data_IF_187632379308
#
_entry.id   IF_187632379308
#
_cell.length_a   1.000
_cell.length_b   1.000
_cell.length_c   1.000
_cell.angle_alpha   90.00
_cell.angle_beta   90.00
_cell.angle_gamma   90.00
#
_symmetry.space_group_name_H-M   'P 1'
#
loop_
_entity.id
_entity.type
_entity.pdbx_description
1 polymer ?
2 non-polymer ?
3 non-polymer ?
4 non-polymer ?
5 non-polymer ?
6 water ?
#
# COMPACT_ATOMS: atom_id res chain seq x y z
N UNK A 2 -26.14 -37.96 15.85
CA UNK A 2 -25.48 -36.82 16.55
C UNK A 2 -24.04 -36.61 16.09
N UNK A 3 -23.64 -37.28 15.01
CA UNK A 3 -22.28 -37.16 14.48
C UNK A 3 -22.12 -35.86 13.66
N UNK A 4 -20.98 -35.19 13.82
CA UNK A 4 -20.65 -33.95 13.09
C UNK A 4 -20.57 -34.21 11.58
N UNK A 5 -21.10 -33.28 10.76
CA UNK A 5 -21.12 -33.52 9.30
C UNK A 5 -19.75 -33.54 8.63
N UNK A 6 -18.82 -32.69 9.08
CA UNK A 6 -17.53 -32.56 8.42
C UNK A 6 -16.46 -33.42 9.05
N UNK A 7 -15.72 -34.14 8.22
CA UNK A 7 -14.45 -34.73 8.64
C UNK A 7 -13.39 -33.63 8.58
N UNK A 8 -12.21 -33.90 9.12
CA UNK A 8 -11.12 -32.92 9.08
C UNK A 8 -10.75 -32.57 7.64
N UNK A 9 -10.63 -33.58 6.79
CA UNK A 9 -10.25 -33.36 5.40
C UNK A 9 -11.32 -32.55 4.64
N UNK A 10 -12.60 -32.85 4.89
CA UNK A 10 -13.68 -32.08 4.28
C UNK A 10 -13.68 -30.64 4.79
N UNK A 11 -13.44 -30.47 6.10
CA UNK A 11 -13.38 -29.15 6.70
C UNK A 11 -12.21 -28.34 6.16
N UNK A 12 -11.08 -29.01 5.97
CA UNK A 12 -9.87 -28.36 5.45
C UNK A 12 -10.10 -27.83 4.04
N UNK A 13 -10.69 -28.65 3.18
CA UNK A 13 -10.96 -28.25 1.80
C UNK A 13 -12.02 -27.15 1.75
N UNK A 14 -13.07 -27.28 2.55
CA UNK A 14 -14.13 -26.27 2.59
C UNK A 14 -13.62 -24.93 3.10
N UNK A 15 -12.78 -24.96 4.14
CA UNK A 15 -12.16 -23.73 4.67
C UNK A 15 -11.34 -23.03 3.59
N UNK A 16 -10.54 -23.80 2.86
CA UNK A 16 -9.78 -23.25 1.74
C UNK A 16 -10.69 -22.57 0.72
N UNK A 17 -11.77 -23.25 0.33
CA UNK A 17 -12.74 -22.69 -0.61
C UNK A 17 -13.33 -21.37 -0.09
N UNK A 18 -13.78 -21.40 1.16
CA UNK A 18 -14.40 -20.21 1.78
C UNK A 18 -13.43 -19.05 1.84
N UNK A 19 -12.19 -19.31 2.23
CA UNK A 19 -11.19 -18.23 2.32
C UNK A 19 -10.93 -17.59 0.96
N UNK A 20 -10.82 -18.39 -0.07
CA UNK A 20 -10.62 -17.88 -1.43
C UNK A 20 -11.79 -16.97 -1.83
N UNK A 21 -13.01 -17.44 -1.61
CA UNK A 21 -14.20 -16.68 -1.97
C UNK A 21 -14.36 -15.40 -1.16
N UNK A 22 -14.10 -15.48 0.14
CA UNK A 22 -14.21 -14.31 1.03
C UNK A 22 -13.13 -13.27 0.74
N UNK A 23 -11.92 -13.74 0.41
CA UNK A 23 -10.84 -12.83 0.02
C UNK A 23 -11.17 -12.09 -1.27
N UNK A 24 -11.79 -12.80 -2.22
CA UNK A 24 -12.23 -12.20 -3.47
C UNK A 24 -13.30 -11.13 -3.21
N UNK A 25 -14.31 -11.48 -2.42
CA UNK A 25 -15.40 -10.55 -2.13
C UNK A 25 -14.90 -9.30 -1.41
N UNK A 26 -14.00 -9.48 -0.46
CA UNK A 26 -13.42 -8.36 0.28
C UNK A 26 -12.64 -7.45 -0.65
N UNK A 27 -11.86 -8.04 -1.56
CA UNK A 27 -11.13 -7.26 -2.57
C UNK A 27 -12.07 -6.43 -3.41
N UNK A 28 -13.15 -7.04 -3.89
CA UNK A 28 -14.16 -6.33 -4.68
C UNK A 28 -14.79 -5.18 -3.89
N UNK A 29 -15.14 -5.47 -2.64
CA UNK A 29 -15.86 -4.53 -1.77
C UNK A 29 -14.99 -3.33 -1.37
N UNK A 30 -13.76 -3.61 -0.95
CA UNK A 30 -12.87 -2.58 -0.39
C UNK A 30 -11.97 -1.90 -1.42
N UNK A 31 -11.43 -2.68 -2.36
CA UNK A 31 -10.43 -2.19 -3.30
C UNK A 31 -11.07 -1.75 -4.63
N UNK A 32 -11.82 -2.64 -5.27
CA UNK A 32 -12.52 -2.28 -6.50
C UNK A 32 -13.69 -1.33 -6.25
N UNK A 33 -14.21 -1.35 -5.02
CA UNK A 33 -15.44 -0.61 -4.66
C UNK A 33 -16.60 -1.02 -5.57
N UNK A 34 -16.61 -2.29 -5.95
CA UNK A 34 -17.61 -2.86 -6.83
C UNK A 34 -17.90 -4.29 -6.37
N UNK A 35 -18.66 -4.44 -5.27
CA UNK A 35 -18.96 -5.78 -4.77
C UNK A 35 -19.87 -6.54 -5.74
N UNK A 36 -19.52 -7.79 -6.00
CA UNK A 36 -20.33 -8.66 -6.85
C UNK A 36 -21.49 -9.31 -6.07
N UNK A 37 -21.39 -9.30 -4.75
CA UNK A 37 -22.46 -9.87 -3.90
C UNK A 37 -22.90 -8.91 -2.81
N UNK A 38 -24.15 -9.05 -2.39
CA UNK A 38 -24.69 -8.27 -1.28
C UNK A 38 -24.06 -8.72 0.04
N UNK A 39 -24.07 -7.83 1.02
CA UNK A 39 -23.44 -8.09 2.30
C UNK A 39 -23.94 -9.39 2.97
N UNK A 40 -25.23 -9.71 2.81
CA UNK A 40 -25.78 -10.91 3.42
C UNK A 40 -25.11 -12.18 2.90
N UNK A 41 -24.73 -12.18 1.62
CA UNK A 41 -24.04 -13.31 1.02
C UNK A 41 -22.65 -13.47 1.64
N UNK A 42 -21.90 -12.38 1.69
CA UNK A 42 -20.59 -12.36 2.34
C UNK A 42 -20.68 -12.82 3.79
N UNK A 43 -21.63 -12.24 4.54
CA UNK A 43 -21.77 -12.55 5.96
C UNK A 43 -22.09 -14.04 6.18
N UNK A 44 -22.89 -14.61 5.29
CA UNK A 44 -23.27 -16.02 5.40
C UNK A 44 -22.07 -16.94 5.25
N UNK A 45 -21.26 -16.70 4.22
CA UNK A 45 -20.08 -17.52 3.98
C UNK A 45 -19.02 -17.31 5.07
N UNK A 46 -18.93 -16.07 5.58
CA UNK A 46 -18.00 -15.74 6.67
C UNK A 46 -18.35 -16.54 7.94
N UNK A 47 -19.63 -16.57 8.29
CA UNK A 47 -20.07 -17.37 9.44
C UNK A 47 -19.74 -18.86 9.28
N UNK A 48 -19.90 -19.39 8.07
CA UNK A 48 -19.58 -20.81 7.82
C UNK A 48 -18.11 -21.08 8.15
N UNK A 49 -17.23 -20.16 7.71
CA UNK A 49 -15.80 -20.26 8.00
C UNK A 49 -15.51 -20.18 9.50
N UNK A 50 -16.14 -19.21 10.18
CA UNK A 50 -15.99 -19.07 11.64
C UNK A 50 -16.33 -20.39 12.34
N UNK A 51 -17.46 -20.99 11.96
CA UNK A 51 -17.90 -22.24 12.58
C UNK A 51 -16.94 -23.41 12.31
N UNK A 52 -16.37 -23.47 11.11
CA UNK A 52 -15.34 -24.49 10.82
C UNK A 52 -14.11 -24.27 11.69
N UNK A 53 -13.68 -23.02 11.81
CA UNK A 53 -12.49 -22.68 12.60
C UNK A 53 -12.69 -22.92 14.08
N UNK A 54 -13.92 -22.76 14.55
CA UNK A 54 -14.28 -23.05 15.93
C UNK A 54 -14.20 -24.56 16.21
N UNK A 55 -14.73 -25.36 15.29
CA UNK A 55 -14.73 -26.82 15.44
C UNK A 55 -13.36 -27.45 15.16
N UNK A 56 -12.61 -26.84 14.24
CA UNK A 56 -11.27 -27.32 13.86
C UNK A 56 -10.24 -26.18 13.95
N UNK A 57 -9.80 -25.80 15.17
CA UNK A 57 -8.82 -24.72 15.36
C UNK A 57 -7.51 -24.89 14.58
N UNK A 58 -7.08 -26.14 14.34
CA UNK A 58 -5.88 -26.40 13.53
C UNK A 58 -5.96 -25.82 12.13
N UNK A 59 -7.18 -25.59 11.63
CA UNK A 59 -7.38 -25.06 10.29
C UNK A 59 -7.25 -23.56 10.21
N UNK A 60 -7.17 -22.88 11.36
CA UNK A 60 -7.01 -21.43 11.37
C UNK A 60 -5.63 -21.09 10.82
N UNK A 61 -5.61 -20.28 9.77
CA UNK A 61 -4.37 -19.79 9.20
C UNK A 61 -4.21 -18.33 9.63
N UNK A 62 -2.96 -17.87 9.84
CA UNK A 62 -2.74 -16.46 10.23
C UNK A 62 -3.34 -15.45 9.25
N UNK A 63 -3.46 -15.84 7.98
CA UNK A 63 -3.98 -14.96 6.93
C UNK A 63 -5.50 -15.13 6.66
N UNK A 64 -6.17 -16.00 7.41
CA UNK A 64 -7.62 -16.20 7.22
C UNK A 64 -8.38 -14.88 7.38
N UNK A 65 -9.50 -14.71 6.65
CA UNK A 65 -10.33 -13.52 6.84
C UNK A 65 -10.71 -13.23 8.30
N UNK A 66 -10.85 -14.28 9.10
CA UNK A 66 -11.24 -14.13 10.51
C UNK A 66 -10.15 -13.48 11.36
N UNK A 67 -8.91 -13.52 10.89
CA UNK A 67 -7.79 -12.93 11.62
C UNK A 67 -7.68 -11.41 11.41
N UNK A 68 -8.52 -10.86 10.51
CA UNK A 68 -8.54 -9.43 10.22
C UNK A 68 -9.08 -8.56 11.35
N UNK A 69 -10.12 -9.05 12.04
CA UNK A 69 -10.93 -8.21 12.93
C UNK A 69 -10.20 -7.67 14.16
N UNK A 70 -9.02 -8.21 14.47
CA UNK A 70 -8.22 -7.72 15.57
C UNK A 70 -8.65 -8.30 16.90
N UNK A 71 -7.90 -7.99 17.94
CA UNK A 71 -8.10 -8.57 19.26
C UNK A 71 -6.78 -8.89 19.92
N UNK A 72 -5.82 -9.35 19.12
CA UNK A 72 -4.46 -9.62 19.61
C UNK A 72 -3.82 -8.33 20.10
N UNK A 73 -3.05 -8.44 21.18
CA UNK A 73 -2.28 -7.33 21.74
C UNK A 73 -0.82 -7.75 21.85
N UNK A 74 0.07 -6.96 21.27
CA UNK A 74 1.50 -7.25 21.33
C UNK A 74 2.13 -6.59 22.56
N UNK A 75 3.25 -7.14 23.01
CA UNK A 75 4.03 -6.57 24.10
C UNK A 75 4.93 -5.46 23.59
N UNK A 76 5.38 -5.62 22.34
CA UNK A 76 6.17 -4.60 21.65
C UNK A 76 6.29 -4.99 20.19
N UNK A 77 6.84 -4.09 19.38
CA UNK A 77 7.11 -4.40 17.99
C UNK A 77 8.54 -4.90 17.84
N UNK A 78 8.69 -6.04 17.20
CA UNK A 78 10.01 -6.52 16.80
C UNK A 78 10.54 -5.60 15.71
N UNK A 79 11.85 -5.40 15.67
CA UNK A 79 12.49 -4.71 14.55
C UNK A 79 12.20 -5.45 13.24
N UNK A 80 12.12 -4.68 12.14
CA UNK A 80 11.85 -5.24 10.82
C UNK A 80 12.91 -4.78 9.84
N UNK A 81 14.02 -5.54 9.72
CA UNK A 81 15.05 -5.18 8.76
C UNK A 81 14.54 -5.18 7.31
N UNK A 82 15.09 -4.27 6.51
CA UNK A 82 14.81 -4.23 5.08
C UNK A 82 16.04 -4.69 4.35
N UNK A 83 16.02 -5.95 3.92
CA UNK A 83 17.17 -6.57 3.24
C UNK A 83 17.55 -5.76 1.99
N UNK A 84 16.53 -5.32 1.26
CA UNK A 84 16.68 -4.36 0.18
C UNK A 84 16.19 -3.03 0.74
N UNK A 85 17.07 -2.01 0.82
CA UNK A 85 16.68 -0.75 1.48
C UNK A 85 15.45 -0.08 0.86
N UNK A 86 14.68 0.61 1.70
CA UNK A 86 13.61 1.47 1.23
C UNK A 86 14.17 2.86 1.00
N UNK A 87 14.72 3.06 -0.20
CA UNK A 87 15.38 4.31 -0.58
C UNK A 87 14.43 5.50 -0.61
N UNK A 88 14.98 6.71 -0.51
CA UNK A 88 14.22 7.94 -0.70
C UNK A 88 14.68 8.58 -1.99
N UNK A 89 13.80 9.39 -2.59
CA UNK A 89 14.08 10.01 -3.87
C UNK A 89 14.76 11.36 -3.69
N UNK A 90 15.55 11.76 -4.67
CA UNK A 90 16.00 13.15 -4.77
C UNK A 90 14.77 14.02 -4.97
N UNK A 91 14.81 15.24 -4.44
CA UNK A 91 13.68 16.17 -4.53
C UNK A 91 13.94 17.26 -5.57
N UNK A 92 12.85 17.74 -6.18
CA UNK A 92 12.86 18.92 -7.03
C UNK A 92 11.76 19.85 -6.56
N UNK A 93 11.96 21.15 -6.80
CA UNK A 93 11.00 22.17 -6.34
C UNK A 93 10.54 23.14 -7.43
N UNK A 94 11.28 23.22 -8.53
CA UNK A 94 10.99 24.18 -9.60
C UNK A 94 10.86 23.50 -10.95
N UNK A 95 10.35 24.24 -11.92
CA UNK A 95 10.33 23.80 -13.30
C UNK A 95 11.76 23.52 -13.78
N UNK A 96 12.70 24.38 -13.37
CA UNK A 96 14.12 24.21 -13.68
C UNK A 96 14.66 22.86 -13.18
N UNK A 97 14.33 22.52 -11.95
CA UNK A 97 14.78 21.24 -11.35
C UNK A 97 14.28 20.04 -12.15
N UNK A 98 13.03 20.11 -12.60
CA UNK A 98 12.42 18.98 -13.30
C UNK A 98 12.95 18.84 -14.73
N UNK A 99 13.10 19.96 -15.44
CA UNK A 99 13.69 19.94 -16.79
C UNK A 99 15.17 19.57 -16.75
N UNK A 100 15.88 20.03 -15.71
CA UNK A 100 17.28 19.64 -15.50
C UNK A 100 17.40 18.13 -15.26
N UNK A 101 16.49 17.56 -14.49
CA UNK A 101 16.44 16.11 -14.27
C UNK A 101 16.31 15.37 -15.60
N UNK A 102 15.35 15.80 -16.42
CA UNK A 102 15.14 15.23 -17.75
C UNK A 102 16.38 15.36 -18.63
N UNK A 103 17.05 16.51 -18.56
CA UNK A 103 18.27 16.72 -19.34
C UNK A 103 19.34 15.70 -18.93
N UNK A 104 19.48 15.46 -17.62
CA UNK A 104 20.47 14.51 -17.13
C UNK A 104 20.13 13.07 -17.55
N UNK A 105 18.84 12.74 -17.54
CA UNK A 105 18.36 11.43 -17.99
C UNK A 105 18.65 11.22 -19.48
N UNK A 106 18.30 12.20 -20.29
CA UNK A 106 18.52 12.13 -21.74
C UNK A 106 20.02 12.06 -22.07
N UNK A 107 20.84 12.77 -21.30
CA UNK A 107 22.30 12.69 -21.45
C UNK A 107 22.80 11.27 -21.21
N UNK A 108 22.33 10.65 -20.13
CA UNK A 108 22.77 9.31 -19.77
C UNK A 108 22.27 8.23 -20.74
N UNK A 109 21.01 8.35 -21.17
CA UNK A 109 20.39 7.34 -22.02
C UNK A 109 20.64 7.57 -23.52
N UNK A 110 20.71 8.83 -23.93
CA UNK A 110 21.01 9.19 -25.31
C UNK A 110 19.81 9.29 -26.25
N UNK A 111 18.61 9.36 -25.68
CA UNK A 111 17.38 9.52 -26.45
C UNK A 111 16.28 10.06 -25.54
N UNK A 112 15.14 10.49 -26.13
CA UNK A 112 14.01 10.85 -25.28
C UNK A 112 13.50 9.64 -24.51
N UNK A 113 12.98 9.89 -23.31
CA UNK A 113 12.60 8.85 -22.38
C UNK A 113 11.21 9.16 -21.84
N UNK A 114 10.35 8.14 -21.82
CA UNK A 114 9.00 8.26 -21.29
C UNK A 114 9.05 8.12 -19.77
N UNK A 115 8.15 8.83 -19.10
CA UNK A 115 8.10 8.86 -17.64
C UNK A 115 6.74 8.39 -17.12
N UNK A 116 6.77 7.51 -16.12
CA UNK A 116 5.57 7.14 -15.40
C UNK A 116 5.43 8.13 -14.25
N UNK A 117 4.31 8.86 -14.25
CA UNK A 117 4.07 9.92 -13.27
C UNK A 117 2.98 9.49 -12.30
N UNK A 118 3.26 9.66 -11.02
CA UNK A 118 2.37 9.18 -9.97
C UNK A 118 2.27 10.25 -8.88
N UNK A 119 1.18 10.20 -8.12
CA UNK A 119 1.03 11.08 -6.96
C UNK A 119 1.91 10.58 -5.81
N UNK A 120 2.57 11.50 -5.13
CA UNK A 120 3.36 11.18 -3.95
C UNK A 120 2.43 11.20 -2.74
N UNK A 121 2.07 10.02 -2.25
CA UNK A 121 1.07 9.88 -1.20
C UNK A 121 1.74 10.21 0.15
N UNK A 122 1.12 11.10 0.91
CA UNK A 122 1.74 11.57 2.16
C UNK A 122 1.13 10.85 3.36
N UNK A 123 1.73 9.71 3.72
CA UNK A 123 1.27 8.90 4.85
C UNK A 123 2.43 8.24 5.55
N UNK A 124 2.29 6.95 5.87
CA UNK A 124 3.38 6.14 6.44
C UNK A 124 3.85 5.16 5.38
N UNK A 125 5.12 5.21 5.01
CA UNK A 125 5.66 4.24 4.06
C UNK A 125 5.66 2.85 4.66
N UNK A 126 5.26 1.87 3.87
CA UNK A 126 5.16 0.48 4.33
C UNK A 126 5.77 -0.48 3.31
N UNK A 127 6.18 -1.65 3.81
CA UNK A 127 6.63 -2.76 2.98
C UNK A 127 5.84 -4.01 3.37
N UNK A 128 5.28 -4.69 2.37
CA UNK A 128 4.45 -5.87 2.59
C UNK A 128 5.10 -7.09 1.94
N UNK A 129 5.45 -8.07 2.77
CA UNK A 129 6.12 -9.29 2.30
C UNK A 129 5.14 -10.42 2.06
N UNK A 130 5.22 -11.03 0.88
CA UNK A 130 4.39 -12.17 0.54
C UNK A 130 5.28 -13.37 0.23
N UNK A 131 4.90 -14.52 0.76
CA UNK A 131 5.61 -15.78 0.49
C UNK A 131 4.62 -16.74 -0.16
N UNK A 132 4.92 -17.16 -1.39
CA UNK A 132 4.02 -17.99 -2.17
C UNK A 132 2.58 -17.45 -2.18
N UNK A 133 2.47 -16.14 -2.32
CA UNK A 133 1.17 -15.47 -2.43
C UNK A 133 0.47 -15.15 -1.12
N UNK A 134 1.12 -15.41 0.01
CA UNK A 134 0.49 -15.20 1.33
C UNK A 134 1.20 -14.09 2.13
N UNK A 135 0.40 -13.19 2.70
CA UNK A 135 0.93 -12.08 3.52
C UNK A 135 1.61 -12.61 4.79
N UNK A 136 2.92 -12.38 4.90
CA UNK A 136 3.70 -12.88 6.04
C UNK A 136 4.39 -11.81 6.89
N UNK A 137 4.68 -10.63 6.33
CA UNK A 137 5.26 -9.55 7.13
C UNK A 137 4.84 -8.18 6.60
N UNK A 138 4.44 -7.31 7.52
CA UNK A 138 4.16 -5.91 7.21
C UNK A 138 5.08 -5.06 8.06
N UNK A 139 5.74 -4.08 7.46
CA UNK A 139 6.74 -3.29 8.17
C UNK A 139 6.66 -1.82 7.80
N UNK A 140 6.95 -0.97 8.77
CA UNK A 140 7.15 0.45 8.52
C UNK A 140 8.52 0.65 7.90
N UNK A 141 8.73 1.82 7.30
CA UNK A 141 10.00 2.14 6.66
C UNK A 141 11.10 2.33 7.70
N UNK A 142 10.78 2.95 8.82
CA UNK A 142 11.78 3.33 9.81
C UNK A 142 12.78 4.28 9.19
N UNK A 143 14.07 3.97 9.31
CA UNK A 143 15.10 4.79 8.66
C UNK A 143 15.43 4.35 7.23
N UNK A 144 14.68 3.37 6.70
CA UNK A 144 14.90 2.83 5.36
C UNK A 144 15.68 1.52 5.37
N UNK A 145 16.38 1.24 6.46
CA UNK A 145 17.13 -0.01 6.64
C UNK A 145 16.52 -0.90 7.71
N UNK A 146 16.03 -0.29 8.78
CA UNK A 146 15.31 -1.01 9.82
C UNK A 146 14.03 -0.28 10.21
N UNK A 147 12.91 -0.98 10.13
CA UNK A 147 11.62 -0.47 10.59
C UNK A 147 11.02 -1.32 11.69
N UNK A 148 9.70 -1.24 11.85
CA UNK A 148 9.00 -2.00 12.89
C UNK A 148 8.05 -2.99 12.26
N UNK A 149 7.99 -4.19 12.85
CA UNK A 149 7.13 -5.25 12.38
C UNK A 149 5.70 -4.99 12.87
N UNK A 150 4.87 -4.47 11.97
CA UNK A 150 3.46 -4.16 12.28
C UNK A 150 2.50 -5.05 11.50
N UNK A 151 2.90 -6.30 11.29
CA UNK A 151 2.15 -7.28 10.49
C UNK A 151 0.70 -7.41 10.93
N UNK A 152 0.49 -7.58 12.25
CA UNK A 152 -0.86 -7.80 12.77
C UNK A 152 -1.76 -6.59 12.58
N UNK A 153 -1.20 -5.40 12.82
CA UNK A 153 -1.93 -4.15 12.57
C UNK A 153 -2.34 -4.01 11.12
N UNK A 154 -1.44 -4.31 10.19
CA UNK A 154 -1.73 -4.17 8.76
C UNK A 154 -2.75 -5.19 8.24
N UNK A 155 -2.85 -6.35 8.91
CA UNK A 155 -3.93 -7.30 8.61
C UNK A 155 -5.30 -6.65 8.80
N UNK A 156 -5.43 -5.74 9.77
CA UNK A 156 -6.71 -5.07 10.03
C UNK A 156 -7.07 -4.05 8.96
N UNK A 157 -6.08 -3.65 8.15
CA UNK A 157 -6.30 -2.69 7.06
C UNK A 157 -6.86 -3.45 5.86
N UNK A 158 -8.13 -3.24 5.56
CA UNK A 158 -8.88 -4.12 4.65
C UNK A 158 -8.39 -4.12 3.20
N UNK A 159 -7.73 -3.06 2.76
CA UNK A 159 -7.18 -3.01 1.40
C UNK A 159 -5.94 -3.86 1.22
N UNK A 160 -5.30 -4.26 2.33
CA UNK A 160 -4.12 -5.11 2.29
C UNK A 160 -4.59 -6.54 2.00
N UNK A 161 -4.14 -7.12 0.87
CA UNK A 161 -4.61 -8.46 0.57
C UNK A 161 -3.93 -9.51 1.45
N UNK A 162 -4.71 -10.48 1.92
CA UNK A 162 -4.16 -11.57 2.71
C UNK A 162 -3.57 -12.64 1.78
N UNK A 163 -4.16 -12.76 0.58
CA UNK A 163 -3.65 -13.64 -0.47
C UNK A 163 -3.74 -12.95 -1.83
N UNK A 164 -2.75 -13.21 -2.68
CA UNK A 164 -2.72 -12.68 -4.03
C UNK A 164 -3.33 -13.68 -5.00
N UNK A 165 -3.55 -13.27 -6.24
CA UNK A 165 -4.16 -14.13 -7.25
C UNK A 165 -3.22 -15.23 -7.73
N UNK A 166 -1.91 -15.04 -7.51
CA UNK A 166 -0.90 -16.02 -7.90
C UNK A 166 0.06 -16.25 -6.74
N UNK A 167 0.63 -17.46 -6.63
CA UNK A 167 1.48 -17.80 -5.49
C UNK A 167 2.94 -17.33 -5.67
N UNK A 168 3.13 -16.01 -5.80
CA UNK A 168 4.46 -15.43 -5.94
C UNK A 168 5.01 -14.92 -4.61
N UNK A 169 6.32 -14.88 -4.50
CA UNK A 169 7.00 -14.28 -3.36
C UNK A 169 7.50 -12.91 -3.79
N UNK A 170 7.07 -11.86 -3.07
CA UNK A 170 7.37 -10.50 -3.45
C UNK A 170 7.28 -9.57 -2.24
N UNK A 171 8.07 -8.48 -2.29
CA UNK A 171 8.13 -7.50 -1.22
C UNK A 171 7.59 -6.19 -1.80
N UNK A 172 6.37 -5.83 -1.43
CA UNK A 172 5.64 -4.75 -2.11
C UNK A 172 5.61 -3.49 -1.25
N UNK A 173 5.93 -2.35 -1.86
CA UNK A 173 6.07 -1.12 -1.11
C UNK A 173 5.08 -0.05 -1.53
N UNK A 174 4.70 0.76 -0.56
CA UNK A 174 3.68 1.76 -0.77
C UNK A 174 3.49 2.65 0.43
N UNK A 175 2.30 3.23 0.54
CA UNK A 175 1.95 4.06 1.69
C UNK A 175 0.64 3.60 2.31
N UNK A 176 0.55 3.76 3.61
CA UNK A 176 -0.69 3.60 4.35
C UNK A 176 -1.04 4.98 4.91
N UNK A 177 -2.29 5.38 4.75
CA UNK A 177 -2.72 6.71 5.13
C UNK A 177 -4.10 6.67 5.79
N UNK A 178 -4.44 7.76 6.47
CA UNK A 178 -5.79 7.96 7.00
C UNK A 178 -6.49 9.00 6.13
N UNK A 179 -7.63 8.64 5.51
CA UNK A 179 -8.36 9.64 4.72
C UNK A 179 -8.65 10.91 5.52
N UNK A 180 -8.65 12.06 4.84
CA UNK A 180 -8.83 13.35 5.49
C UNK A 180 -10.12 13.43 6.32
N UNK A 181 -11.20 12.90 5.77
CA UNK A 181 -12.50 12.94 6.47
C UNK A 181 -12.47 12.13 7.77
N UNK A 182 -11.79 10.98 7.74
CA UNK A 182 -11.64 10.14 8.93
C UNK A 182 -10.77 10.79 9.99
N UNK A 183 -9.71 11.48 9.55
CA UNK A 183 -8.81 12.20 10.44
C UNK A 183 -9.54 13.26 11.26
N UNK A 184 -10.31 14.11 10.58
CA UNK A 184 -11.00 15.18 11.29
C UNK A 184 -12.01 14.63 12.28
N UNK A 185 -12.74 13.58 11.88
CA UNK A 185 -13.67 12.88 12.78
C UNK A 185 -12.96 12.27 13.99
N UNK A 186 -11.82 11.61 13.75
CA UNK A 186 -11.06 11.01 14.83
C UNK A 186 -10.59 12.04 15.85
N UNK A 187 -10.07 13.16 15.36
CA UNK A 187 -9.60 14.21 16.24
C UNK A 187 -10.71 14.76 17.13
N UNK A 188 -11.93 14.87 16.59
CA UNK A 188 -13.06 15.34 17.38
C UNK A 188 -13.41 14.31 18.45
N UNK A 189 -13.40 13.04 18.09
CA UNK A 189 -13.61 11.96 19.03
C UNK A 189 -12.60 12.04 20.18
N UNK A 190 -11.32 12.20 19.83
CA UNK A 190 -10.25 12.33 20.81
C UNK A 190 -10.44 13.56 21.71
N UNK A 191 -10.84 14.69 21.13
CA UNK A 191 -11.14 15.90 21.88
C UNK A 191 -12.17 15.62 22.97
N UNK A 192 -13.24 14.93 22.58
CA UNK A 192 -14.35 14.59 23.49
C UNK A 192 -13.92 13.58 24.55
N UNK A 193 -12.96 12.71 24.21
CA UNK A 193 -12.39 11.75 25.18
C UNK A 193 -11.32 12.35 26.10
N UNK A 194 -10.99 13.63 25.91
CA UNK A 194 -9.91 14.27 26.66
C UNK A 194 -8.53 13.77 26.28
N UNK A 195 -8.39 13.28 25.05
CA UNK A 195 -7.12 12.80 24.53
C UNK A 195 -6.47 13.89 23.69
N UNK A 196 -5.14 13.83 23.59
CA UNK A 196 -4.40 14.77 22.75
C UNK A 196 -4.76 14.52 21.29
N UNK A 197 -5.02 15.58 20.55
CA UNK A 197 -5.35 15.44 19.13
C UNK A 197 -4.09 15.19 18.32
N UNK A 198 -4.27 14.63 17.11
CA UNK A 198 -3.16 14.45 16.18
C UNK A 198 -2.94 15.72 15.37
N UNK A 199 -1.66 16.07 15.16
CA UNK A 199 -1.31 17.31 14.47
C UNK A 199 -1.79 17.31 13.01
N UNK A 200 -1.81 16.13 12.39
CA UNK A 200 -2.21 15.98 10.99
C UNK A 200 -2.52 14.50 10.68
N UNK A 201 -3.04 14.20 9.47
CA UNK A 201 -3.36 12.80 9.16
C UNK A 201 -2.16 11.84 9.12
N UNK A 202 -0.95 12.34 8.84
CA UNK A 202 0.25 11.48 8.86
C UNK A 202 0.54 10.99 10.27
N UNK A 203 0.52 11.90 11.24
CA UNK A 203 0.70 11.53 12.64
C UNK A 203 -0.42 10.61 13.11
N UNK A 204 -1.63 10.86 12.62
CA UNK A 204 -2.77 10.00 12.97
C UNK A 204 -2.61 8.59 12.43
N UNK A 205 -2.14 8.47 11.18
CA UNK A 205 -1.86 7.15 10.59
C UNK A 205 -0.73 6.46 11.36
N UNK A 206 0.33 7.21 11.67
CA UNK A 206 1.47 6.65 12.42
C UNK A 206 1.07 6.21 13.83
N UNK A 207 0.30 7.05 14.52
CA UNK A 207 -0.20 6.72 15.85
C UNK A 207 -1.03 5.45 15.83
N UNK A 208 -1.87 5.33 14.80
CA UNK A 208 -2.75 4.17 14.63
C UNK A 208 -1.96 2.89 14.38
N UNK A 209 -0.96 2.96 13.50
CA UNK A 209 -0.20 1.76 13.11
C UNK A 209 0.83 1.33 14.15
N UNK A 210 1.13 2.24 15.09
CA UNK A 210 2.04 1.93 16.18
C UNK A 210 1.34 1.61 17.52
N UNK A 211 0.02 1.40 17.47
CA UNK A 211 -0.71 0.90 18.64
C UNK A 211 -0.47 -0.60 18.77
N UNK A 212 -0.24 -1.06 20.00
CA UNK A 212 0.03 -2.48 20.25
C UNK A 212 -1.25 -3.30 20.26
N UNK A 213 -2.37 -2.65 20.57
CA UNK A 213 -3.66 -3.34 20.65
C UNK A 213 -4.37 -3.25 19.30
N UNK A 214 -4.44 -4.38 18.60
CA UNK A 214 -5.03 -4.41 17.25
C UNK A 214 -6.52 -4.07 17.21
N UNK A 215 -7.21 -4.24 18.34
CA UNK A 215 -8.61 -3.83 18.45
C UNK A 215 -8.74 -2.33 18.23
N UNK A 216 -7.83 -1.57 18.81
CA UNK A 216 -7.79 -0.11 18.62
C UNK A 216 -7.48 0.21 17.17
N UNK A 217 -6.48 -0.47 16.61
CA UNK A 217 -6.06 -0.26 15.23
C UNK A 217 -7.22 -0.52 14.26
N UNK A 218 -7.93 -1.62 14.48
CA UNK A 218 -9.08 -1.99 13.65
C UNK A 218 -10.18 -0.91 13.62
N UNK A 219 -10.35 -0.17 14.72
CA UNK A 219 -11.36 0.90 14.80
C UNK A 219 -11.00 2.12 13.93
N UNK A 220 -9.71 2.29 13.65
CA UNK A 220 -9.24 3.43 12.86
C UNK A 220 -9.50 3.14 11.38
N UNK A 221 -9.70 4.20 10.60
CA UNK A 221 -9.91 4.06 9.16
C UNK A 221 -8.62 4.35 8.40
N UNK A 222 -7.99 3.29 7.89
CA UNK A 222 -6.73 3.41 7.16
C UNK A 222 -6.90 2.80 5.78
N UNK A 223 -6.12 3.30 4.83
CA UNK A 223 -6.10 2.73 3.48
C UNK A 223 -4.68 2.72 2.91
N UNK A 224 -4.53 2.10 1.75
CA UNK A 224 -3.22 1.93 1.14
C UNK A 224 -3.20 2.19 -0.36
N UNK A 225 -2.04 2.62 -0.83
CA UNK A 225 -1.70 2.55 -2.25
C UNK A 225 -0.31 1.93 -2.35
N UNK A 226 -0.17 0.90 -3.19
CA UNK A 226 1.13 0.26 -3.43
C UNK A 226 1.61 0.64 -4.83
N UNK A 227 2.92 0.85 -4.98
CA UNK A 227 3.45 1.33 -6.26
C UNK A 227 4.76 0.68 -6.75
N UNK A 228 5.39 -0.15 -5.94
CA UNK A 228 6.61 -0.85 -6.39
C UNK A 228 6.91 -2.10 -5.58
N UNK A 229 7.97 -2.80 -5.95
CA UNK A 229 8.46 -3.95 -5.19
C UNK A 229 9.98 -3.85 -5.04
N UNK A 230 10.51 -4.56 -4.05
CA UNK A 230 11.94 -4.54 -3.75
C UNK A 230 12.74 -5.26 -4.84
N UNK A 231 12.12 -6.29 -5.40
CA UNK A 231 12.76 -7.14 -6.40
C UNK A 231 11.72 -7.56 -7.44
N UNK A 232 11.89 -7.09 -8.67
CA UNK A 232 10.95 -7.38 -9.77
C UNK A 232 11.17 -8.75 -10.41
N UNK A 233 12.09 -9.55 -9.86
CA UNK A 233 12.35 -10.91 -10.34
C UNK A 233 11.15 -11.76 -10.69
N UNK A 234 10.20 -11.92 -9.75
CA UNK A 234 9.00 -12.74 -9.99
C UNK A 234 7.85 -12.01 -10.71
N UNK A 235 8.07 -10.74 -11.06
CA UNK A 235 7.08 -9.96 -11.79
C UNK A 235 7.32 -10.09 -13.31
N UNK A 236 6.23 -10.05 -14.08
CA UNK A 236 6.31 -10.05 -15.54
C UNK A 236 6.58 -8.66 -16.11
N UNK A 237 6.28 -7.61 -15.34
CA UNK A 237 6.37 -6.22 -15.82
C UNK A 237 7.76 -5.84 -16.32
N UNK A 238 7.82 -5.12 -17.43
CA UNK A 238 9.07 -4.58 -17.96
C UNK A 238 9.15 -3.05 -17.89
N UNK A 239 8.06 -2.42 -17.44
CA UNK A 239 8.01 -0.98 -17.23
C UNK A 239 7.28 -0.71 -15.92
N UNK A 240 7.41 0.53 -15.43
CA UNK A 240 6.77 0.95 -14.19
C UNK A 240 5.25 0.99 -14.35
N UNK A 241 4.78 1.50 -15.48
CA UNK A 241 3.35 1.56 -15.78
C UNK A 241 2.75 0.15 -15.79
N UNK A 242 3.44 -0.79 -16.42
CA UNK A 242 3.06 -2.21 -16.40
C UNK A 242 3.07 -2.77 -14.98
N UNK A 243 4.07 -2.37 -14.19
CA UNK A 243 4.19 -2.84 -12.82
C UNK A 243 2.97 -2.42 -11.98
N UNK A 244 2.51 -1.20 -12.16
CA UNK A 244 1.30 -0.73 -11.46
C UNK A 244 0.07 -1.55 -11.85
N UNK A 245 -0.07 -1.86 -13.14
CA UNK A 245 -1.18 -2.68 -13.64
C UNK A 245 -1.12 -4.07 -13.02
N UNK A 246 0.09 -4.63 -12.95
CA UNK A 246 0.31 -5.98 -12.44
C UNK A 246 0.04 -6.07 -10.94
N UNK A 247 0.46 -5.05 -10.20
CA UNK A 247 0.16 -4.98 -8.76
C UNK A 247 -1.35 -4.93 -8.53
N UNK A 248 -2.06 -4.18 -9.36
CA UNK A 248 -3.51 -4.10 -9.29
C UNK A 248 -4.14 -5.45 -9.65
N UNK A 249 -3.62 -6.10 -10.70
CA UNK A 249 -4.12 -7.40 -11.15
C UNK A 249 -4.03 -8.48 -10.07
N UNK A 250 -2.91 -8.50 -9.35
CA UNK A 250 -2.68 -9.55 -8.33
C UNK A 250 -3.34 -9.27 -6.98
N UNK A 251 -3.88 -8.06 -6.79
CA UNK A 251 -4.79 -7.78 -5.68
C UNK A 251 -4.50 -6.59 -4.78
N UNK A 252 -3.49 -5.80 -5.12
CA UNK A 252 -3.13 -4.61 -4.33
C UNK A 252 -3.93 -3.40 -4.79
N UNK A 253 -4.22 -2.51 -3.85
CA UNK A 253 -4.81 -1.22 -4.19
C UNK A 253 -3.73 -0.30 -4.77
N UNK A 254 -3.96 0.19 -5.97
CA UNK A 254 -3.04 1.11 -6.64
C UNK A 254 -3.74 2.43 -6.92
N UNK A 255 -2.96 3.49 -7.06
CA UNK A 255 -3.53 4.82 -7.27
C UNK A 255 -3.91 5.02 -8.73
N UNK A 256 -5.18 5.39 -8.99
CA UNK A 256 -5.69 5.47 -10.37
C UNK A 256 -5.32 6.75 -11.12
N UNK A 257 -4.61 7.67 -10.49
CA UNK A 257 -4.30 8.96 -11.10
C UNK A 257 -2.98 8.96 -11.88
N UNK A 258 -2.30 7.81 -11.97
CA UNK A 258 -1.02 7.78 -12.68
C UNK A 258 -1.21 8.04 -14.18
N UNK A 259 -0.14 8.51 -14.81
CA UNK A 259 -0.15 8.79 -16.25
C UNK A 259 1.23 8.55 -16.85
N UNK A 260 1.28 7.92 -18.02
CA UNK A 260 2.53 7.71 -18.75
C UNK A 260 2.76 8.91 -19.67
N UNK A 261 3.84 9.64 -19.45
CA UNK A 261 4.15 10.86 -20.20
C UNK A 261 5.33 10.65 -21.16
N UNK A 262 5.21 11.16 -22.38
CA UNK A 262 6.23 10.95 -23.43
C UNK A 262 7.33 12.01 -23.47
N UNK A 263 7.10 13.14 -22.81
CA UNK A 263 8.09 14.21 -22.70
C UNK A 263 7.99 14.87 -21.34
N UNK A 264 9.03 15.61 -20.97
CA UNK A 264 9.05 16.36 -19.71
C UNK A 264 8.01 17.49 -19.73
N UNK A 265 7.64 17.95 -20.93
CA UNK A 265 6.59 18.95 -21.07
C UNK A 265 5.23 18.36 -20.69
N UNK A 266 4.99 17.11 -21.09
CA UNK A 266 3.80 16.38 -20.63
C UNK A 266 3.83 16.15 -19.13
N UNK A 267 5.01 15.83 -18.60
CA UNK A 267 5.19 15.67 -17.15
C UNK A 267 4.81 16.97 -16.43
N UNK A 268 5.22 18.10 -16.99
CA UNK A 268 4.92 19.38 -16.37
C UNK A 268 3.43 19.65 -16.30
N UNK A 269 2.72 19.33 -17.39
CA UNK A 269 1.26 19.50 -17.42
C UNK A 269 0.56 18.63 -16.37
N UNK A 270 1.07 17.41 -16.19
CA UNK A 270 0.57 16.51 -15.15
C UNK A 270 0.76 17.12 -13.76
N UNK A 271 1.94 17.69 -13.52
CA UNK A 271 2.23 18.36 -12.25
C UNK A 271 1.24 19.50 -12.00
N UNK A 272 1.04 20.33 -13.02
CA UNK A 272 0.08 21.44 -12.95
C UNK A 272 -1.35 20.93 -12.70
N UNK A 273 -1.73 19.89 -13.43
CA UNK A 273 -3.07 19.30 -13.32
C UNK A 273 -3.37 18.85 -11.89
N UNK A 274 -2.42 18.15 -11.27
CA UNK A 274 -2.68 17.57 -9.96
C UNK A 274 -2.39 18.51 -8.78
N UNK A 275 -1.66 19.59 -9.02
CA UNK A 275 -1.60 20.67 -8.02
C UNK A 275 -2.99 21.24 -7.86
N UNK A 276 -3.69 21.44 -8.98
CA UNK A 276 -5.06 21.95 -8.95
C UNK A 276 -6.04 20.93 -8.37
N UNK A 277 -5.86 19.65 -8.69
CA UNK A 277 -6.75 18.59 -8.18
C UNK A 277 -6.48 18.18 -6.72
N UNK A 278 -5.33 18.57 -6.19
CA UNK A 278 -4.92 18.20 -4.82
C UNK A 278 -6.03 18.34 -3.78
N UNK A 279 -6.68 19.50 -3.77
CA UNK A 279 -7.72 19.80 -2.78
C UNK A 279 -8.95 18.90 -2.87
N UNK A 280 -9.16 18.30 -4.05
CA UNK A 280 -10.33 17.46 -4.28
C UNK A 280 -10.13 16.01 -3.87
N UNK A 281 -8.89 15.62 -3.55
CA UNK A 281 -8.60 14.23 -3.24
C UNK A 281 -8.90 13.95 -1.77
N UNK A 282 -9.39 12.72 -1.45
CA UNK A 282 -9.70 12.36 -0.07
C UNK A 282 -8.48 11.93 0.75
N UNK A 283 -7.31 11.89 0.11
CA UNK A 283 -6.05 11.55 0.75
C UNK A 283 -5.05 12.67 0.47
N UNK A 284 -4.07 12.83 1.36
CA UNK A 284 -3.06 13.87 1.22
C UNK A 284 -1.94 13.44 0.28
N UNK A 285 -1.44 14.38 -0.51
CA UNK A 285 -0.23 14.16 -1.30
C UNK A 285 0.78 15.26 -0.98
N UNK A 286 2.07 14.96 -1.05
CA UNK A 286 3.08 16.01 -0.81
C UNK A 286 3.79 16.39 -2.10
N UNK A 287 3.38 15.79 -3.22
CA UNK A 287 3.98 16.09 -4.52
C UNK A 287 3.71 15.03 -5.57
N UNK A 288 4.65 14.95 -6.53
CA UNK A 288 4.53 14.11 -7.71
C UNK A 288 5.81 13.31 -7.87
N UNK A 289 5.70 12.01 -8.12
CA UNK A 289 6.88 11.20 -8.40
C UNK A 289 6.97 10.95 -9.90
N UNK A 290 8.16 11.19 -10.45
CA UNK A 290 8.42 11.07 -11.88
C UNK A 290 9.50 10.01 -12.02
N UNK A 291 9.17 8.91 -12.70
CA UNK A 291 10.06 7.77 -12.84
C UNK A 291 10.26 7.45 -14.32
N UNK A 292 11.51 7.21 -14.73
CA UNK A 292 11.76 6.66 -16.06
C UNK A 292 10.95 5.37 -16.17
N UNK A 293 10.12 5.25 -17.21
CA UNK A 293 9.18 4.14 -17.30
C UNK A 293 9.83 2.77 -17.53
N UNK A 294 10.76 2.70 -18.49
CA UNK A 294 11.36 1.44 -18.90
C UNK A 294 12.35 0.90 -17.86
N UNK A 295 12.13 -0.32 -17.38
CA UNK A 295 13.04 -0.93 -16.41
C UNK A 295 14.45 -1.07 -16.95
N UNK A 296 14.58 -1.36 -18.24
CA UNK A 296 15.89 -1.47 -18.87
C UNK A 296 16.69 -0.17 -18.68
N UNK A 297 16.00 0.95 -18.82
CA UNK A 297 16.63 2.26 -18.69
C UNK A 297 16.88 2.61 -17.21
N UNK A 298 15.96 2.22 -16.34
CA UNK A 298 16.18 2.36 -14.90
C UNK A 298 17.47 1.63 -14.47
N UNK A 299 17.64 0.40 -14.97
CA UNK A 299 18.82 -0.40 -14.65
C UNK A 299 20.11 0.25 -15.15
N UNK A 300 20.05 0.79 -16.36
CA UNK A 300 21.19 1.49 -16.96
C UNK A 300 21.59 2.71 -16.12
N UNK A 301 20.60 3.50 -15.72
CA UNK A 301 20.83 4.70 -14.92
C UNK A 301 21.34 4.36 -13.52
N UNK A 302 20.74 3.36 -12.90
CA UNK A 302 21.17 2.89 -11.59
C UNK A 302 20.91 3.88 -10.48
N UNK A 303 21.62 3.68 -9.38
CA UNK A 303 21.51 4.53 -8.21
C UNK A 303 22.83 5.25 -7.98
N UNK A 304 22.75 6.41 -7.34
CA UNK A 304 23.92 7.01 -6.72
C UNK A 304 24.06 6.36 -5.33
N UNK A 305 24.98 6.86 -4.52
CA UNK A 305 25.10 6.38 -3.14
C UNK A 305 23.82 6.65 -2.36
N UNK A 306 23.16 7.76 -2.69
CA UNK A 306 22.01 8.27 -1.93
C UNK A 306 20.63 7.89 -2.48
N UNK A 307 20.50 7.78 -3.81
CA UNK A 307 19.17 7.61 -4.41
C UNK A 307 19.18 7.20 -5.88
N UNK A 308 18.01 6.82 -6.43
CA UNK A 308 17.94 6.46 -7.84
C UNK A 308 18.29 7.63 -8.75
N UNK A 309 18.95 7.34 -9.88
CA UNK A 309 19.19 8.36 -10.90
C UNK A 309 18.08 8.36 -11.97
N UNK A 310 17.06 7.54 -11.77
CA UNK A 310 15.95 7.41 -12.73
C UNK A 310 14.63 7.94 -12.22
N UNK A 311 14.66 8.61 -11.06
CA UNK A 311 13.44 9.20 -10.50
C UNK A 311 13.71 10.50 -9.75
N UNK A 312 12.67 11.33 -9.63
CA UNK A 312 12.69 12.54 -8.84
C UNK A 312 11.30 12.77 -8.26
N UNK A 313 11.25 13.34 -7.06
CA UNK A 313 10.00 13.74 -6.44
C UNK A 313 9.88 15.26 -6.51
N UNK A 314 8.86 15.74 -7.21
CA UNK A 314 8.57 17.17 -7.24
C UNK A 314 7.70 17.46 -6.02
N UNK A 315 8.16 18.33 -5.14
CA UNK A 315 7.47 18.61 -3.89
C UNK A 315 6.59 19.86 -3.99
N UNK A 316 5.30 19.70 -3.66
CA UNK A 316 4.38 20.84 -3.58
C UNK A 316 4.61 21.53 -2.23
N UNK A 317 4.03 22.73 -2.06
CA UNK A 317 3.99 23.32 -0.72
C UNK A 317 3.32 22.36 0.26
N UNK A 318 3.65 22.50 1.56
CA UNK A 318 3.02 21.59 2.54
C UNK A 318 1.49 21.72 2.52
N UNK A 319 0.82 20.63 2.85
CA UNK A 319 -0.64 20.62 2.95
C UNK A 319 -1.16 21.78 3.79
N UNK A 320 -0.45 22.10 4.87
CA UNK A 320 -0.88 23.14 5.81
C UNK A 320 -0.86 24.55 5.18
N UNK A 321 -0.05 24.73 4.14
CA UNK A 321 0.02 25.99 3.39
C UNK A 321 -1.10 26.17 2.36
N UNK A 322 -1.86 25.09 2.10
CA UNK A 322 -3.00 25.14 1.19
C UNK A 322 -4.26 24.80 1.98
N UNK A 323 -4.45 25.59 3.04
CA UNK A 323 -5.49 25.44 4.07
C UNK A 323 -5.78 23.99 4.46
X LIG B 1 7.92 7.47 -1.78
X LIG B 1 6.57 7.59 -2.34
X LIG B 1 6.53 7.14 -3.67
X LIG B 1 4.24 8.11 -2.43
X LIG B 1 5.38 8.09 -1.75
X LIG B 1 5.15 6.70 -5.72
X LIG B 1 8.81 6.94 -2.62
X LIG B 1 5.28 7.19 -4.34
X LIG B 1 4.15 7.68 -3.67
X LIG B 1 5.40 8.56 -0.45
X LIG B 1 6.14 6.37 -6.34
X LIG B 1 3.94 6.60 -6.30
X LIG B 1 8.12 6.57 -4.18
X LIG B 1 10.62 6.62 -2.22
X LIG C 1 -14.41 -6.83 6.35
X LIG C 1 -15.28 -7.65 7.36
X LIG C 1 -15.11 -9.19 7.11
X LIG C 1 -14.82 -7.32 8.82
X LIG C 1 -16.81 -7.17 7.15
X LIG C 1 -17.31 -5.96 7.72
X LIG C 1 -18.52 -5.38 6.96
X LIG C 1 -18.21 -5.19 5.54
X LIG C 1 -19.76 -6.29 7.03
X LIG C 1 -20.94 -5.49 7.13
X LIG C 1 -19.71 -7.04 5.68
X LIG C 1 -21.01 -7.44 5.23
X LIG C 1 -19.13 -5.97 4.74
X LIG C 1 -18.41 -6.63 3.64
X LIG C 1 -19.07 -6.89 2.53
X LIG C 1 -18.44 -7.52 1.45
X LIG C 1 -19.19 -7.82 0.20
X LIG C 1 -18.67 -8.51 -0.65
X LIG C 1 -20.42 -7.34 -0.01
X LIG C 1 -17.08 -7.87 1.59
X LIG C 1 -16.41 -7.58 2.77
X LIG C 1 -17.12 -6.95 3.79
X LIG D 1 3.28 23.70 -9.68
X LIG D 1 2.04 23.81 -9.61
X LIG D 1 3.98 23.50 -8.67
X LIG D 1 3.96 23.81 -11.02
X LIG E 1 -10.07 -0.10 10.32
X LIG F 1 -7.81 22.84 -5.91
#
# INVERSE_FOLDING_TARGET
MEQQPLTLTAATTRAQELRKQLNQYSHEYYVKDQPSVEDYVYDRLYKELVDIETEFPDLITPDSPTQRVGGKVLSGFEKAPHDIPMYSLNDGFSKEDIFAFDERVRKAIGKPVAYCCELKIDGLAISLRYENGVFVRGATRGDGTVGENITENLRTVRSVPMRLTEPISVEVRGECYMPKQSFVALNEEREENGQDIFANPRNAAAGSLRQLDTKIVAKRNLNTFLYTVADFGPMKAKTQFEALEELSAIGFRTNPERQLCQSIDEVWAYIEEYHEKRSTLPYEIDGIVIKVNEFALQDELGFTVKAPRWAIAYKFPPEEAET
1X7 C1 C2 C3 N6 C7 C9 C13 C4 C5 N8 O10 N11 S12 BR1
NMN O3P P O1P O2P O5R C5R C4R O4R C3R O3R C2R O2R C1R N1 C2 C3 C7 O7 N7 C4 C5 C6
ACT C O OXT CH3
NA NA
NA NA
#
